data_IF_563862638531
#
_entry.id   IF_563862638531
#
_cell.length_a   1.000
_cell.length_b   1.000
_cell.length_c   1.000
_cell.angle_alpha   90.00
_cell.angle_beta   90.00
_cell.angle_gamma   90.00
#
_symmetry.space_group_name_H-M   'P 1'
#
loop_
_entity.id
_entity.type
_entity.pdbx_description
1 polymer ?
#
# COMPACT_ATOMS: atom_id res chain seq x y z
N UNK A 1 -5.33 9.03 -33.79
CA UNK A 1 -4.96 8.08 -33.35
C UNK A 1 -4.08 8.53 -32.04
N UNK A 2 -4.42 7.85 -30.81
CA UNK A 2 -3.19 8.63 -29.68
C UNK A 2 -1.84 8.29 -29.88
N UNK A 3 -0.80 9.17 -29.92
CA UNK A 3 0.54 8.63 -29.87
C UNK A 3 0.79 8.02 -28.55
N UNK A 4 1.50 6.74 -28.92
CA UNK A 4 1.68 5.83 -27.83
C UNK A 4 2.79 6.84 -27.06
N UNK A 5 2.57 7.95 -26.26
CA UNK A 5 3.72 8.78 -25.39
C UNK A 5 4.22 8.16 -23.95
N UNK A 6 5.55 7.15 -24.45
CA UNK A 6 6.26 6.85 -23.23
C UNK A 6 7.16 7.63 -22.54
N UNK A 7 7.13 8.09 -21.95
CA UNK A 7 8.28 8.99 -21.30
C UNK A 7 9.11 8.19 -20.11
N UNK A 8 10.58 8.00 -19.99
CA UNK A 8 11.27 7.98 -18.85
C UNK A 8 11.69 9.11 -18.11
N UNK A 9 11.21 8.67 -16.60
CA UNK A 9 11.42 10.02 -15.78
C UNK A 9 12.52 8.99 -14.69
N UNK A 10 13.19 9.97 -14.01
CA UNK A 10 14.25 9.36 -12.61
C UNK A 10 13.15 10.16 -11.47
N UNK A 11 12.60 9.23 -10.95
CA UNK A 11 12.59 9.69 -9.38
C UNK A 11 13.42 9.26 -8.39
N UNK A 12 14.06 10.14 -7.21
CA UNK A 12 14.79 9.26 -6.38
C UNK A 12 15.84 8.22 -6.04
N UNK A 13 16.51 8.61 -7.46
CA UNK A 13 17.29 7.46 -8.35
C UNK A 13 16.55 6.10 -8.74
N UNK A 14 15.33 6.22 -9.74
CA UNK A 14 14.94 5.20 -9.86
C UNK A 14 14.10 5.30 -10.89
N UNK A 15 14.45 4.96 -12.17
CA UNK A 15 14.08 5.10 -13.48
C UNK A 15 12.49 3.98 -13.48
N UNK A 16 11.37 5.42 -14.24
CA UNK A 16 9.97 4.78 -14.18
C UNK A 16 9.75 5.32 -15.47
N UNK A 17 8.74 4.03 -16.43
CA UNK A 17 7.95 4.53 -17.22
C UNK A 17 6.61 5.10 -17.17
N UNK A 18 6.56 6.33 -17.59
CA UNK A 18 5.44 6.60 -17.68
C UNK A 18 4.64 6.56 -19.13
N UNK A 19 3.16 6.19 -19.07
CA UNK A 19 2.54 6.25 -20.75
C UNK A 19 1.37 6.99 -20.19
N UNK A 20 0.56 7.75 -21.43
CA UNK A 20 -1.20 8.29 -21.59
C UNK A 20 -1.32 9.49 -20.63
N UNK A 21 0.30 10.30 -20.77
CA UNK A 21 0.06 11.57 -19.91
C UNK A 21 -1.12 12.17 -20.30
N UNK A 22 -1.83 12.52 -21.43
CA UNK A 22 -2.55 13.74 -22.09
C UNK A 22 -4.06 12.69 -21.76
N UNK A 23 -4.08 11.57 -20.86
CA UNK A 23 -5.60 11.09 -20.95
C UNK A 23 -5.85 12.06 -19.67
N UNK A 24 -7.29 12.40 -20.18
CA UNK A 24 -8.37 13.38 -19.04
C UNK A 24 -8.61 11.98 -17.96
N UNK A 25 -8.52 12.29 -17.26
CA UNK A 25 -8.75 11.33 -15.76
C UNK A 25 -9.69 12.22 -15.07
N UNK A 26 -10.24 13.49 -15.13
CA UNK A 26 -11.41 14.14 -14.57
C UNK A 26 -11.91 14.93 -15.59
N UNK A 27 -13.42 14.56 -16.16
CA UNK A 27 -13.14 14.90 -17.10
C UNK A 27 -14.18 16.61 -17.63
N UNK A 28 -15.17 16.61 -15.92
CA UNK A 28 -15.33 18.09 -15.39
C UNK A 28 -14.48 19.06 -15.35
N UNK A 29 -13.41 18.99 -15.06
CA UNK A 29 -12.42 20.22 -15.10
C UNK A 29 -11.26 19.79 -16.32
N UNK A 30 -11.37 18.94 -17.13
CA UNK A 30 -10.61 18.68 -18.12
C UNK A 30 -8.77 18.04 -17.64
N UNK A 31 -9.06 17.85 -16.29
CA UNK A 31 -7.44 16.95 -15.29
C UNK A 31 -7.41 15.74 -15.86
N UNK A 32 -5.69 15.87 -16.42
CA UNK A 32 -5.31 14.68 -17.06
C UNK A 32 -4.40 13.79 -15.98
N UNK A 33 -3.51 12.89 -16.95
CA UNK A 33 -3.05 12.08 -15.67
C UNK A 33 -1.56 12.59 -15.61
N UNK A 34 -1.28 13.29 -16.55
CA UNK A 34 0.21 14.38 -15.87
C UNK A 34 0.17 15.25 -15.04
N UNK A 35 -1.31 15.67 -14.84
CA UNK A 35 -1.24 17.23 -14.03
C UNK A 35 -1.49 16.28 -12.53
N UNK A 36 -1.92 14.88 -12.69
CA UNK A 36 -2.32 14.05 -11.49
C UNK A 36 -1.08 13.63 -10.43
N UNK A 37 -0.28 13.40 -11.70
CA UNK A 37 1.34 12.87 -11.35
C UNK A 37 1.87 14.41 -11.03
N UNK A 38 1.98 15.29 -11.53
CA UNK A 38 2.18 16.53 -11.10
C UNK A 38 1.72 17.06 -9.52
N UNK A 39 0.58 17.03 -9.13
CA UNK A 39 0.67 16.87 -7.92
C UNK A 39 0.50 16.37 -6.78
N UNK A 40 0.69 14.73 -7.24
CA UNK A 40 1.41 13.79 -6.04
C UNK A 40 3.12 14.27 -5.82
N UNK A 41 3.71 14.74 -6.97
CA UNK A 41 5.19 15.06 -6.85
C UNK A 41 5.46 15.85 -5.95
N UNK A 42 4.07 17.39 -5.97
CA UNK A 42 4.73 18.09 -5.25
C UNK A 42 3.97 17.92 -3.88
N UNK A 43 3.02 17.23 -3.62
CA UNK A 43 2.48 17.02 -2.06
C UNK A 43 3.68 15.62 -1.45
N UNK A 44 3.84 14.90 -2.04
CA UNK A 44 4.85 13.46 -1.53
C UNK A 44 5.70 13.91 -0.48
N UNK A 45 6.49 15.30 -0.24
CA UNK A 45 7.37 15.69 1.08
C UNK A 45 6.28 15.42 2.17
N UNK A 46 5.25 15.59 2.38
CA UNK A 46 4.30 16.23 3.34
C UNK A 46 3.63 14.97 3.46
N UNK A 47 3.08 14.36 2.10
CA UNK A 47 2.01 13.34 2.72
C UNK A 47 3.26 11.94 2.78
N UNK A 48 3.92 11.68 1.98
CA UNK A 48 4.79 10.12 2.34
C UNK A 48 5.24 10.07 3.62
N UNK A 49 5.68 11.16 4.71
CA UNK A 49 5.83 10.36 5.66
C UNK A 49 4.64 10.25 6.63
N UNK A 50 3.95 10.42 6.68
CA UNK A 50 1.90 10.20 7.25
C UNK A 50 1.56 8.75 6.33
N UNK A 51 2.25 8.45 5.39
CA UNK A 51 2.11 7.15 4.97
C UNK A 51 3.09 6.02 5.48
N UNK A 52 4.31 5.92 5.73
CA UNK A 52 5.03 5.30 6.08
C UNK A 52 4.96 4.55 7.01
N UNK A 53 5.12 2.89 6.67
CA UNK A 53 4.44 1.98 7.99
C UNK A 53 3.02 1.20 7.44
N UNK A 54 2.06 2.04 7.15
CA UNK A 54 0.76 1.71 6.74
C UNK A 54 0.73 1.29 5.56
N UNK A 55 0.00 -0.01 5.51
CA UNK A 55 -0.74 -0.69 4.54
C UNK A 55 -1.64 0.17 3.82
N UNK A 56 -1.29 0.17 2.22
CA UNK A 56 -2.31 1.02 1.43
C UNK A 56 -2.82 0.36 0.52
N UNK A 57 -4.11 0.85 0.13
CA UNK A 57 -5.08 -0.09 -0.51
C UNK A 57 -5.45 1.11 -2.13
N UNK A 58 -5.02 0.86 -2.92
CA UNK A 58 -5.55 1.39 -4.12
C UNK A 58 -7.08 1.55 -4.96
N UNK A 59 -7.73 2.19 -4.85
CA UNK A 59 -8.50 2.53 -6.02
C UNK A 59 -7.96 3.09 -7.41
N UNK A 60 -8.53 2.49 -8.64
CA UNK A 60 -8.22 2.46 -9.36
C UNK A 60 -8.70 2.61 -10.43
N UNK A 61 -8.77 3.94 -11.37
CA UNK A 61 -9.51 4.49 -12.31
C UNK A 61 -9.04 4.51 -14.08
N UNK A 62 -8.47 3.57 -14.57
CA UNK A 62 -7.71 3.56 -15.71
C UNK A 62 -8.65 4.22 -16.33
N UNK A 63 -10.01 4.49 -16.85
CA UNK A 63 -9.89 5.41 -18.18
C UNK A 63 -11.36 6.43 -17.37
N UNK A 64 -10.73 6.94 -16.09
CA UNK A 64 -11.52 8.34 -15.41
C UNK A 64 -12.20 8.29 -14.48
N UNK A 65 -12.45 8.95 -13.95
CA UNK A 65 -13.78 8.76 -12.55
C UNK A 65 -15.10 8.28 -13.07
N UNK A 66 -15.29 8.26 -14.39
CA UNK A 66 -17.06 8.36 -14.56
C UNK A 66 -17.10 6.95 -15.09
N UNK A 67 -15.43 6.19 -15.38
CA UNK A 67 -15.40 4.77 -16.00
C UNK A 67 -15.82 3.83 -14.17
N UNK A 68 -15.16 2.64 -15.28
CA UNK A 68 -15.36 1.41 -14.10
C UNK A 68 -14.11 1.81 -12.79
N UNK A 69 -14.37 1.37 -11.75
CA UNK A 69 -12.97 1.60 -11.18
C UNK A 69 -12.75 0.26 -9.91
N UNK A 70 -12.01 0.07 -9.60
CA UNK A 70 -11.70 -1.20 -8.74
C UNK A 70 -11.10 -1.31 -7.69
N UNK A 71 -10.78 -1.80 -6.49
CA UNK A 71 -10.05 -1.80 -5.51
C UNK A 71 -8.67 -3.01 -5.71
N UNK A 72 -7.37 -2.52 -5.18
CA UNK A 72 -6.35 -3.55 -5.10
C UNK A 72 -5.93 -3.17 -4.03
N UNK A 73 -5.76 -4.15 -3.46
CA UNK A 73 -4.79 -4.69 -2.19
C UNK A 73 -3.69 -5.26 -1.98
N UNK A 74 -3.82 -6.17 -3.42
CA UNK A 74 -2.71 -7.00 -3.08
C UNK A 74 -1.29 -6.37 -4.15
N UNK A 75 -0.24 -7.03 -3.84
CA UNK A 75 0.91 -6.13 -4.61
C UNK A 75 0.64 -6.86 -6.45
N UNK A 76 0.94 -5.62 -6.92
CA UNK A 76 1.29 -5.82 -8.51
C UNK A 76 2.59 -6.83 -8.99
N UNK A 77 2.16 -7.34 -9.91
CA UNK A 77 3.30 -8.30 -10.26
C UNK A 77 4.32 -6.96 -11.50
N UNK A 78 3.41 -5.77 -11.49
CA UNK A 78 5.00 -4.26 -11.98
C UNK A 78 5.55 -3.72 -10.84
N UNK A 79 5.44 -3.70 -9.73
CA UNK A 79 5.90 -3.28 -8.01
C UNK A 79 7.08 -2.92 -8.37
N UNK A 80 7.55 -1.35 -8.36
CA UNK A 80 9.54 -1.29 -8.28
C UNK A 80 9.66 -2.09 -7.45
N UNK A 81 10.87 -2.15 -7.37
CA UNK A 81 11.94 -3.17 -6.19
C UNK A 81 11.88 -2.39 -4.85
N UNK A 82 11.76 -0.76 -5.11
CA UNK A 82 12.07 0.09 -3.92
C UNK A 82 10.62 0.82 -3.13
N UNK A 83 9.63 -0.13 -3.64
CA UNK A 83 8.26 -0.01 -3.30
C UNK A 83 8.49 -1.90 -1.76
N UNK A 84 8.47 -1.17 -0.43
CA UNK A 84 8.18 -2.29 0.42
C UNK A 84 6.54 -2.75 0.57
N UNK A 85 6.67 -4.01 0.63
CA UNK A 85 5.40 -4.84 1.14
C UNK A 85 5.67 -5.33 1.86
N UNK A 86 4.66 -5.87 2.85
CA UNK A 86 4.48 -6.78 3.83
C UNK A 86 2.90 -7.84 3.46
N UNK A 87 3.02 -8.88 3.73
CA UNK A 87 2.12 -9.59 4.44
C UNK A 87 0.93 -9.03 5.49
N UNK A 88 -0.14 -8.83 4.62
CA UNK A 88 -1.12 -8.61 5.77
C UNK A 88 -1.94 -9.34 6.25
N UNK A 89 -1.91 -10.29 7.92
CA UNK A 89 -2.78 -11.07 7.78
C UNK A 89 -3.93 -10.67 7.78
N UNK A 90 -4.25 -11.58 6.74
CA UNK A 90 -6.42 -11.70 7.19
C UNK A 90 -6.61 -12.24 8.35
N UNK A 91 -7.89 -12.08 9.14
CA UNK A 91 -8.36 -13.16 9.93
C UNK A 91 -9.37 -13.85 9.37
N UNK A 92 -8.78 -15.65 9.32
CA UNK A 92 -9.34 -16.51 9.07
C UNK A 92 -10.80 -15.88 8.79
N UNK A 93 -11.75 -16.32 7.36
CA UNK A 93 -13.21 -16.40 7.66
C UNK A 93 -13.52 -17.73 8.77
N UNK A 94 -14.30 -17.70 10.22
CA UNK A 94 -14.80 -18.21 11.20
C UNK A 94 -15.39 -20.25 10.78
N UNK A 95 -15.47 -19.83 9.02
CA UNK A 95 -15.88 -21.27 8.48
C UNK A 95 -14.89 -21.88 8.42
N UNK A 96 -13.87 -21.48 7.67
CA UNK A 96 -12.87 -22.54 7.42
C UNK A 96 -12.04 -23.28 8.66
N UNK A 97 -12.40 -24.66 8.52
CA UNK A 97 -12.47 -25.51 9.77
C UNK A 97 -10.78 -25.92 9.61
N UNK A 98 -9.96 -25.20 9.10
CA UNK A 98 -8.48 -25.46 9.26
C UNK A 98 -8.55 -24.69 10.78
N UNK A 99 -8.35 -25.86 11.68
CA UNK A 99 -7.94 -26.11 13.04
C UNK A 99 -6.27 -25.50 13.63
N UNK A 100 -6.65 -23.82 13.72
CA UNK A 100 -4.76 -23.46 13.86
C UNK A 100 -4.45 -24.57 15.02
N UNK A 101 -3.38 -25.26 14.31
CA UNK A 101 -2.66 -25.93 15.55
C UNK A 101 -1.49 -24.63 15.93
N UNK A 102 -2.21 -23.71 16.60
CA UNK A 102 -0.68 -22.66 17.35
C UNK A 102 0.16 -23.89 18.26
N UNK A 103 0.76 -24.44 18.02
CA UNK A 103 1.56 -25.25 18.67
C UNK A 103 2.92 -23.85 18.07
N UNK A 104 3.53 -23.09 18.73
CA UNK A 104 4.73 -22.51 19.76
C UNK A 104 4.38 -20.92 20.36
N UNK A 105 5.38 -21.17 21.68
CA UNK A 105 4.86 -20.38 22.59
C UNK A 105 4.59 -18.98 22.48
N UNK A 106 4.54 -18.34 22.85
CA UNK A 106 4.88 -16.81 23.21
C UNK A 106 6.30 -15.88 22.72
N UNK A 107 6.37 -15.71 21.68
CA UNK A 107 7.12 -14.09 20.83
C UNK A 107 5.63 -13.33 20.24
N UNK A 108 5.08 -12.98 21.22
CA UNK A 108 4.32 -11.31 20.59
C UNK A 108 5.22 -10.84 19.37
N UNK A 109 4.70 -11.00 18.09
CA UNK A 109 5.17 -9.88 16.60
C UNK A 109 5.02 -8.42 17.41
N UNK A 110 6.26 -7.87 17.81
CA UNK A 110 6.44 -6.86 17.74
C UNK A 110 6.05 -5.34 16.96
N UNK A 111 4.38 -5.74 17.01
CA UNK A 111 3.71 -4.93 16.00
C UNK A 111 2.57 -3.95 16.18
N UNK A 112 2.46 -2.74 17.43
CA UNK A 112 2.63 -2.17 17.95
C UNK A 112 3.08 -1.51 18.43
N UNK A 113 3.88 -0.02 17.43
CA UNK A 113 4.73 1.00 18.03
C UNK A 113 3.96 1.67 18.89
N UNK A 114 3.73 1.37 20.11
CA UNK A 114 3.17 1.97 21.14
C UNK A 114 4.40 2.55 22.17
N UNK A 115 4.21 3.80 22.69
CA UNK A 115 5.52 4.20 23.54
C UNK A 115 5.69 3.21 24.82
N UNK A 116 6.61 2.86 25.31
CA UNK A 116 6.93 1.64 26.01
C UNK A 116 6.19 2.13 27.68
N UNK A 117 5.38 1.27 28.11
CA UNK A 117 5.02 1.23 29.75
C UNK A 117 6.02 -0.24 30.51
N UNK A 118 7.05 0.12 31.09
CA UNK A 118 7.51 -0.74 31.74
C UNK A 118 7.16 -2.06 32.48
N UNK A 119 8.08 -3.08 32.05
CA UNK A 119 7.24 -4.72 32.30
C UNK A 119 7.10 -4.51 34.11
N UNK A 120 6.05 -5.32 34.50
CA UNK A 120 6.29 -6.55 35.51
C UNK A 120 5.24 -7.67 35.47
N UNK A 121 5.85 -8.63 34.73
CA UNK A 121 6.13 -9.81 35.65
C UNK A 121 5.37 -10.54 36.18
N UNK A 122 4.84 -11.95 35.12
CA UNK A 122 4.01 -13.37 35.81
C UNK A 122 4.89 -14.47 35.97
N UNK A 123 5.26 -14.17 36.93
CA UNK A 123 5.99 -15.74 37.57
C UNK A 123 4.87 -16.83 37.55
N UNK A 124 4.72 -18.04 36.46
CA UNK A 124 3.74 -19.43 36.88
C UNK A 124 4.17 -20.06 38.23
N UNK A 125 3.51 -20.42 38.77
CA UNK A 125 3.35 -21.15 39.88
C UNK A 125 2.68 -22.81 39.49
N UNK A 126 3.34 -23.36 39.27
CA UNK A 126 3.37 -24.98 38.99
C UNK A 126 2.93 -25.44 40.32
N UNK A 127 1.95 -25.49 40.86
CA UNK A 127 1.14 -26.96 41.39
C UNK A 127 1.33 -28.14 40.46
N UNK A 128 1.50 -29.32 41.35
CA UNK A 128 1.43 -29.92 42.27
C UNK A 128 0.41 -30.91 42.06
#
# INVERSE_FOLDING_TARGET
MPREQRIRVDVDGRSLELSNLDKVLYPAVGFTKAEVINYYTRVAPVLLPHLRGRALTRKRYPNGVDGQSFFEKNKPQGTPSGCTWRRCPSPDPPWTGRRSTSSSPTTCPRWCGWPTSPRSNCTHHSGG
#
